data_IF_679290745741
#
_entry.id   IF_679290745741
#
_cell.length_a   1.000
_cell.length_b   1.000
_cell.length_c   1.000
_cell.angle_alpha   90.00
_cell.angle_beta   90.00
_cell.angle_gamma   90.00
#
_symmetry.space_group_name_H-M   'P 1'
#
loop_
_entity.id
_entity.type
_entity.pdbx_description
1 polymer ?
#
# COMPACT_ATOMS: atom_id res chain seq x y z
N UNK A 1 6.90 -2.79 34.18
CA UNK A 1 7.29 -3.25 32.92
C UNK A 1 6.80 -3.99 31.89
N UNK A 2 5.89 -3.97 31.53
CA UNK A 2 5.05 -4.79 30.30
C UNK A 2 4.73 -3.95 28.92
N UNK A 3 5.10 -4.24 27.84
CA UNK A 3 5.07 -3.29 26.82
C UNK A 3 3.70 -3.99 26.64
N UNK A 4 2.76 -2.92 25.92
CA UNK A 4 1.97 -2.49 25.26
C UNK A 4 1.79 -3.19 23.95
N UNK A 5 2.02 -4.54 23.47
CA UNK A 5 1.69 -5.22 21.75
C UNK A 5 0.30 -4.53 21.43
N UNK A 6 0.50 -3.01 20.79
CA UNK A 6 -0.81 -2.76 20.21
C UNK A 6 -1.06 -4.09 19.12
N UNK A 7 -2.44 -4.95 18.82
CA UNK A 7 -2.63 -5.56 18.37
C UNK A 7 -2.97 -4.98 17.08
N UNK A 8 -1.92 -5.60 16.06
CA UNK A 8 -2.22 -6.19 14.99
C UNK A 8 -2.14 -7.83 14.85
N UNK A 9 -3.89 -7.87 15.18
CA UNK A 9 -4.02 -9.33 15.18
C UNK A 9 -4.74 -9.33 13.98
N UNK A 10 -3.71 -10.24 13.10
CA UNK A 10 -3.90 -10.63 11.70
C UNK A 10 -4.95 -11.41 11.97
N UNK A 11 -6.18 -11.04 12.04
CA UNK A 11 -7.68 -11.95 11.72
C UNK A 11 -7.24 -12.72 10.24
N UNK A 12 -6.75 -13.87 10.92
CA UNK A 12 -6.64 -15.36 9.37
C UNK A 12 -8.15 -14.75 9.12
N UNK A 13 -8.46 -13.99 7.41
CA UNK A 13 -9.21 -14.04 6.88
C UNK A 13 -9.95 -15.46 5.93
N UNK A 14 -11.21 -15.52 6.13
CA UNK A 14 -11.60 -16.81 5.54
C UNK A 14 -11.63 -17.20 4.20
N UNK A 15 -11.01 -16.30 3.07
CA UNK A 15 -11.16 -16.56 2.20
C UNK A 15 -9.41 -16.50 0.79
N UNK A 16 -8.68 -17.22 1.91
CA UNK A 16 -7.26 -17.43 1.12
C UNK A 16 -6.55 -15.99 0.56
N UNK A 17 -6.92 -14.73 0.84
CA UNK A 17 -6.49 -13.45 0.23
C UNK A 17 -5.01 -12.97 1.18
N UNK A 18 -5.24 -13.10 2.41
CA UNK A 18 -3.92 -13.35 3.64
C UNK A 18 -2.88 -14.20 2.48
N UNK A 19 -3.04 -15.31 2.32
CA UNK A 19 -2.31 -16.40 2.00
C UNK A 19 -1.55 -15.70 0.40
N UNK A 20 -1.94 -15.26 -0.37
CA UNK A 20 -1.54 -14.86 -1.51
C UNK A 20 -0.76 -13.20 -1.16
N UNK A 21 -1.31 -12.52 -0.18
CA UNK A 21 -0.53 -11.36 0.41
C UNK A 21 0.87 -11.62 0.59
N UNK A 22 0.82 -12.63 1.69
CA UNK A 22 2.22 -13.53 2.28
C UNK A 22 2.96 -13.99 1.14
N UNK A 23 2.26 -14.72 0.08
CA UNK A 23 3.10 -15.00 -1.06
C UNK A 23 4.08 -13.85 -1.08
N UNK A 24 3.03 -12.97 -2.37
CA UNK A 24 3.61 -11.65 -2.74
C UNK A 24 4.78 -10.82 -1.93
N UNK A 25 4.10 -10.81 -0.93
CA UNK A 25 5.25 -10.08 -0.09
C UNK A 25 6.58 -10.34 0.36
N UNK A 26 6.99 -11.75 0.18
CA UNK A 26 7.78 -12.57 0.44
C UNK A 26 8.77 -12.57 -0.79
N UNK A 27 8.43 -13.27 -1.97
CA UNK A 27 8.70 -12.91 -3.36
C UNK A 27 9.38 -11.09 -3.19
N UNK A 28 8.25 -10.18 -3.03
CA UNK A 28 9.13 -8.65 -2.99
C UNK A 28 10.11 -8.68 -2.42
N UNK A 29 9.95 -8.84 -0.82
CA UNK A 29 11.63 -8.80 -0.13
C UNK A 29 12.62 -9.79 -0.68
N UNK A 30 12.16 -11.09 -1.61
CA UNK A 30 13.49 -11.38 -1.73
C UNK A 30 14.34 -11.16 -3.38
N UNK A 31 13.40 -9.73 -3.70
CA UNK A 31 13.76 -9.30 -5.14
C UNK A 31 13.51 -10.18 -6.26
N UNK A 32 12.49 -10.99 -5.95
CA UNK A 32 11.85 -11.82 -7.41
C UNK A 32 10.31 -11.08 -7.85
N UNK A 33 10.27 -10.15 -6.97
CA UNK A 33 8.49 -9.37 -7.87
C UNK A 33 9.23 -8.02 -7.20
N UNK A 34 8.85 -7.36 -8.37
CA UNK A 34 8.65 -5.94 -8.35
C UNK A 34 7.09 -5.07 -8.59
N UNK A 35 6.38 -6.07 -8.55
CA UNK A 35 4.92 -5.50 -8.88
C UNK A 35 3.67 -6.28 -7.77
N UNK A 36 2.67 -5.69 -7.22
CA UNK A 36 1.59 -6.35 -6.42
C UNK A 36 0.35 -6.83 -7.27
N UNK A 37 -0.41 -7.71 -7.70
CA UNK A 37 -1.55 -8.11 -7.82
C UNK A 37 -2.90 -7.90 -7.16
N UNK A 38 -2.51 -7.76 -5.84
CA UNK A 38 -3.63 -7.25 -4.51
C UNK A 38 -4.71 -6.44 -5.21
N UNK A 39 -5.92 -7.17 -5.11
CA UNK A 39 -6.56 -5.54 -5.17
C UNK A 39 -6.73 -5.36 -3.75
N UNK A 40 -6.86 -4.05 -3.19
CA UNK A 40 -7.15 -2.90 -2.71
C UNK A 40 -8.23 -2.39 -2.39
N UNK A 41 -9.11 -2.10 -1.34
CA UNK A 41 -10.07 -1.52 -1.02
C UNK A 41 -9.17 -0.52 0.15
N UNK A 42 -9.58 1.16 -0.65
CA UNK A 42 -8.85 1.96 -0.06
C UNK A 42 -10.33 2.77 0.98
N UNK A 43 -9.98 2.92 1.81
CA UNK A 43 -10.74 3.28 3.22
C UNK A 43 -10.54 4.62 3.21
N UNK A 44 -10.46 5.98 3.52
CA UNK A 44 -10.35 6.94 3.90
C UNK A 44 -11.27 8.51 3.21
N UNK A 45 -10.43 9.43 3.07
CA UNK A 45 -11.01 10.95 2.87
C UNK A 45 -10.53 10.63 1.07
N UNK A 46 -11.28 11.53 0.52
CA UNK A 46 -11.36 11.53 -0.84
C UNK A 46 -9.89 12.15 -1.04
N UNK A 47 -9.23 12.59 -0.51
CA UNK A 47 -8.06 13.51 -0.83
C UNK A 47 -6.81 12.14 -0.57
N UNK A 48 -7.24 11.50 0.71
CA UNK A 48 -5.99 10.53 1.27
C UNK A 48 -6.77 9.38 -0.46
N UNK A 49 -7.78 8.90 -1.01
CA UNK A 49 -7.79 8.31 -2.04
C UNK A 49 -7.09 8.50 -2.97
N UNK A 50 -7.51 10.30 -3.75
CA UNK A 50 -6.45 10.59 -4.25
C UNK A 50 -5.10 10.26 -4.48
N UNK A 51 -4.71 10.98 -3.17
CA UNK A 51 -3.05 10.58 -2.69
C UNK A 51 -2.67 9.26 -3.25
N UNK A 52 -3.41 8.05 -2.47
CA UNK A 52 -2.99 6.71 -2.52
C UNK A 52 -2.97 6.33 -4.24
N UNK A 53 -4.05 6.69 -4.91
CA UNK A 53 -4.09 6.63 -6.63
C UNK A 53 -2.76 7.23 -6.90
N UNK A 54 -2.31 8.28 -6.67
CA UNK A 54 -1.12 8.30 -7.45
C UNK A 54 0.44 7.76 -6.96
N UNK A 55 0.42 7.79 -5.69
CA UNK A 55 1.64 6.76 -5.08
C UNK A 55 1.19 5.48 -5.91
N UNK A 56 0.35 4.86 -5.98
CA UNK A 56 -0.07 3.33 -6.98
C UNK A 56 0.85 3.55 -7.96
N UNK A 57 0.65 4.44 -8.80
CA UNK A 57 1.45 4.73 -10.14
C UNK A 57 3.17 4.84 -10.02
N UNK A 58 3.77 4.99 -8.81
CA UNK A 58 5.24 5.31 -8.77
C UNK A 58 6.24 3.92 -9.09
N UNK A 59 6.73 3.59 -9.26
CA UNK A 59 7.04 2.51 -10.44
C UNK A 59 7.90 2.12 -9.60
N UNK A 60 8.39 0.73 -9.08
CA UNK A 60 10.14 -0.33 -8.22
C UNK A 60 11.14 0.61 -8.76
N UNK A 61 11.83 0.81 -7.66
CA UNK A 61 12.94 1.76 -7.85
C UNK A 61 13.05 2.95 -7.81
N UNK A 62 11.85 3.23 -8.57
CA UNK A 62 11.69 4.78 -8.90
C UNK A 62 11.35 5.30 -7.24
N UNK A 63 11.84 6.93 -7.43
CA UNK A 63 11.12 7.99 -6.21
C UNK A 63 10.68 9.29 -6.81
N UNK A 64 9.86 9.58 -6.26
CA UNK A 64 9.15 11.09 -6.35
C UNK A 64 9.15 12.16 -5.84
N UNK A 65 8.88 13.47 -5.97
CA UNK A 65 8.78 14.61 -4.76
C UNK A 65 7.14 14.42 -4.49
N UNK A 66 7.17 15.08 -3.18
CA UNK A 66 5.59 15.50 -2.85
C UNK A 66 5.04 16.42 -3.42
N UNK A 67 6.35 17.49 -4.07
CA UNK A 67 5.08 18.33 -4.76
C UNK A 67 4.68 17.92 -6.43
N UNK A 68 5.16 16.69 -6.84
CA UNK A 68 4.75 16.42 -7.97
C UNK A 68 3.47 15.29 -8.01
N UNK A 69 3.42 14.98 -7.10
CA UNK A 69 2.33 14.01 -6.42
C UNK A 69 1.22 15.12 -6.01
N UNK A 70 1.26 16.32 -5.49
CA UNK A 70 0.19 17.51 -5.59
C UNK A 70 -0.04 17.97 -6.74
N UNK A 71 0.94 18.40 -7.54
CA UNK A 71 0.48 18.82 -8.75
C UNK A 71 -0.42 17.90 -9.80
N UNK A 72 0.11 16.48 -9.76
CA UNK A 72 -0.65 15.80 -10.39
C UNK A 72 -2.48 15.33 -9.48
N UNK A 73 -2.58 15.93 -8.29
CA UNK A 73 -3.68 15.71 -7.70
C UNK A 73 -5.17 16.85 -8.59
N UNK A 74 -4.50 17.79 -9.19
CA UNK A 74 -5.42 18.99 -9.77
C UNK A 74 -5.93 19.74 -8.36
N UNK A 75 -5.22 19.42 -7.20
CA UNK A 75 -6.01 20.82 -6.09
C UNK A 75 -5.93 22.14 -6.07
N UNK A 76 -5.33 22.69 -6.74
CA UNK A 76 -5.73 24.49 -7.01
C UNK A 76 -6.95 24.73 -6.61
N UNK A 77 -7.27 25.47 -5.87
CA UNK A 77 -8.54 26.35 -5.78
C UNK A 77 -8.10 27.71 -6.09
#
# INVERSE_FOLDING_TARGET
MKKKKQNILLIADQEGKTNLAMEQLTEYLMGKRTFFTLTFDFIGTLFQKKVWAEVAKIQYGTTTCYVDIVQKLDIRK
#
